data_IF_751855797029
#
_entry.id   IF_751855797029
#
_cell.length_a   1.000
_cell.length_b   1.000
_cell.length_c   1.000
_cell.angle_alpha   90.00
_cell.angle_beta   90.00
_cell.angle_gamma   90.00
#
_symmetry.space_group_name_H-M   'P 1'
#
loop_
_entity.id
_entity.type
_entity.pdbx_description
1 polymer ?
#
# COMPACT_ATOMS: atom_id res chain seq x y z
N UNK A 1 -10.14 -10.71 -5.94
CA UNK A 1 -9.60 -11.67 -7.01
C UNK A 1 -8.03 -11.35 -6.44
N UNK A 2 -7.36 -10.17 -6.22
CA UNK A 2 -6.00 -9.88 -5.53
C UNK A 2 -5.80 -10.77 -4.30
N UNK A 3 -6.24 -11.29 -3.44
CA UNK A 3 -7.00 -11.48 -1.75
C UNK A 3 -6.22 -12.84 -2.16
N UNK A 4 -7.28 -13.63 -2.97
CA UNK A 4 -7.86 -14.93 -3.13
C UNK A 4 -6.39 -15.57 -3.57
N UNK A 5 -6.15 -14.49 -4.79
CA UNK A 5 -4.27 -15.43 -5.48
C UNK A 5 -3.62 -15.05 -4.74
N UNK A 6 -2.88 -14.04 -4.09
CA UNK A 6 -2.05 -13.92 -2.60
C UNK A 6 -2.47 -15.23 -1.37
N UNK A 7 -3.60 -15.22 -1.45
CA UNK A 7 -3.85 -16.21 -0.60
C UNK A 7 -3.16 -18.10 -0.76
N UNK A 8 -3.35 -18.14 -2.36
CA UNK A 8 -3.00 -19.25 -2.77
C UNK A 8 -1.98 -19.38 -3.06
N UNK A 9 -1.14 -18.27 -3.32
CA UNK A 9 0.58 -18.35 -3.29
C UNK A 9 1.19 -18.30 -1.86
N UNK A 10 0.26 -17.52 -0.54
CA UNK A 10 1.27 -17.78 0.41
C UNK A 10 1.20 -19.06 0.96
N UNK A 11 0.48 -20.15 0.69
CA UNK A 11 0.65 -21.37 1.25
C UNK A 11 1.52 -21.89 0.76
N UNK A 12 1.98 -21.83 -0.26
CA UNK A 12 2.91 -22.64 -1.54
C UNK A 12 4.46 -21.97 -0.71
N UNK A 13 4.47 -20.71 -0.89
CA UNK A 13 5.20 -20.15 -0.40
C UNK A 13 5.76 -19.82 0.88
N UNK A 14 4.92 -19.88 1.90
CA UNK A 14 5.31 -20.37 3.28
C UNK A 14 5.73 -21.91 3.99
N UNK A 15 5.54 -22.73 2.58
CA UNK A 15 5.88 -24.43 2.78
C UNK A 15 7.22 -23.97 2.58
N UNK A 16 7.26 -23.51 1.38
CA UNK A 16 8.93 -23.17 0.30
C UNK A 16 9.88 -22.72 1.36
N UNK A 17 9.36 -21.69 2.23
CA UNK A 17 10.41 -20.70 3.20
C UNK A 17 9.99 -21.49 4.81
N UNK A 18 9.66 -22.73 4.85
CA UNK A 18 9.59 -23.12 6.19
C UNK A 18 11.06 -23.25 7.29
N UNK A 19 11.67 -23.83 6.31
CA UNK A 19 13.16 -23.92 6.65
C UNK A 19 13.60 -22.68 7.78
N UNK A 20 13.94 -21.80 6.81
CA UNK A 20 14.41 -20.19 6.86
C UNK A 20 13.04 -19.57 7.70
N UNK A 21 12.54 -19.87 7.92
CA UNK A 21 11.31 -19.44 9.30
C UNK A 21 11.75 -19.88 10.68
N UNK A 22 11.68 -21.20 10.87
CA UNK A 22 12.50 -22.35 11.46
C UNK A 22 13.63 -21.80 11.95
N UNK A 23 14.57 -21.62 11.19
CA UNK A 23 15.52 -21.01 11.61
C UNK A 23 15.65 -19.73 12.60
N UNK A 24 15.41 -18.82 11.93
CA UNK A 24 14.83 -17.32 12.29
C UNK A 24 14.20 -17.40 13.67
N UNK A 25 13.27 -17.87 13.79
CA UNK A 25 12.51 -18.72 15.17
C UNK A 25 13.22 -19.15 16.20
N UNK A 26 14.28 -19.87 15.95
CA UNK A 26 15.28 -20.69 17.01
C UNK A 26 16.63 -19.67 17.17
N UNK A 27 16.92 -18.90 16.23
CA UNK A 27 18.04 -18.09 16.24
C UNK A 27 17.56 -16.77 16.89
N UNK A 28 16.41 -16.60 16.93
CA UNK A 28 15.65 -15.23 17.49
C UNK A 28 16.51 -13.98 16.89
N UNK A 29 17.35 -14.47 15.82
CA UNK A 29 18.03 -13.14 15.22
C UNK A 29 17.38 -11.78 14.84
N UNK A 30 17.71 -10.75 15.87
CA UNK A 30 16.91 -9.46 15.50
C UNK A 30 18.41 -8.18 14.75
N UNK A 31 17.83 -8.19 13.87
CA UNK A 31 18.58 -7.17 13.44
C UNK A 31 18.15 -5.53 13.65
N UNK A 32 19.25 -4.75 14.67
CA UNK A 32 18.45 -3.47 15.42
C UNK A 32 17.85 -3.30 16.37
N UNK A 33 17.14 -2.45 16.95
CA UNK A 33 16.27 -1.97 17.74
C UNK A 33 15.19 -2.19 17.68
N UNK A 34 14.62 -2.12 19.13
CA UNK A 34 12.90 -2.46 19.12
C UNK A 34 12.37 -0.52 18.52
N UNK A 35 13.41 0.12 19.12
CA UNK A 35 12.87 1.44 18.83
C UNK A 35 13.10 2.04 16.97
N UNK A 36 14.01 0.77 16.31
CA UNK A 36 14.18 0.99 14.97
C UNK A 36 12.92 -0.09 14.24
N UNK A 37 12.61 -0.23 14.64
CA UNK A 37 11.41 -1.75 14.05
C UNK A 37 10.12 -0.97 13.86
N UNK A 38 9.69 -0.83 15.37
CA UNK A 38 8.94 0.61 15.82
C UNK A 38 8.82 1.56 14.68
N UNK A 39 9.61 2.23 14.18
CA UNK A 39 9.68 3.42 13.45
C UNK A 39 10.00 3.00 11.79
N UNK A 40 10.33 1.77 11.70
CA UNK A 40 10.31 1.44 10.37
C UNK A 40 8.90 0.79 10.04
N UNK A 41 8.40 0.70 11.00
CA UNK A 41 6.33 -0.36 10.87
C UNK A 41 6.08 1.67 10.71
N UNK A 42 6.49 2.04 11.63
CA UNK A 42 5.60 3.56 11.40
C UNK A 42 6.17 4.31 9.78
N UNK A 43 7.07 4.30 9.41
CA UNK A 43 7.42 4.87 8.01
C UNK A 43 6.77 3.65 6.86
N UNK A 44 6.40 2.63 7.01
CA UNK A 44 5.63 1.70 6.78
C UNK A 44 4.31 2.40 6.25
N UNK A 45 3.76 2.55 7.38
CA UNK A 45 2.16 3.01 8.06
C UNK A 45 2.01 4.14 6.99
N UNK A 46 2.85 5.19 7.16
CA UNK A 46 3.10 6.34 6.42
C UNK A 46 3.33 6.12 5.20
N UNK A 47 4.06 5.25 4.29
CA UNK A 47 3.94 5.28 3.40
C UNK A 47 2.79 4.77 2.59
N UNK A 48 2.07 4.02 3.18
CA UNK A 48 0.92 2.79 3.04
C UNK A 48 -0.32 4.02 2.42
N UNK A 49 -0.93 5.28 3.56
CA UNK A 49 -1.42 5.91 3.74
C UNK A 49 -1.47 6.93 2.59
N UNK A 50 -0.55 6.82 1.31
CA UNK A 50 -0.68 7.68 0.46
C UNK A 50 -2.07 7.28 -0.58
N UNK A 51 -2.57 6.18 0.06
CA UNK A 51 -3.60 5.86 -0.71
C UNK A 51 -4.69 6.37 -0.63
N UNK A 52 -5.14 7.43 0.65
CA UNK A 52 -5.71 8.23 1.06
C UNK A 52 -6.40 8.86 -0.33
N UNK A 53 -6.41 9.21 -1.38
CA UNK A 53 -6.59 9.73 -2.20
C UNK A 53 -8.03 8.76 -3.43
N UNK A 54 -7.14 7.71 -3.06
CA UNK A 54 -8.15 6.51 -3.56
C UNK A 54 -8.95 6.13 -2.96
N UNK A 55 -9.50 6.16 -1.68
CA UNK A 55 -9.68 5.95 -0.24
C UNK A 55 -11.23 7.16 -0.64
N UNK A 56 -11.03 8.44 -0.81
CA UNK A 56 -11.84 9.33 -0.81
C UNK A 56 -12.61 9.27 -1.90
N UNK A 57 -12.15 8.74 -3.09
CA UNK A 57 -12.93 8.53 -4.30
C UNK A 57 -13.82 7.62 -4.12
N UNK A 58 -13.13 6.46 -3.74
CA UNK A 58 -13.77 5.22 -3.20
C UNK A 58 -15.33 5.23 -2.19
N UNK A 59 -15.04 5.81 -1.39
CA UNK A 59 -15.72 5.87 -0.32
C UNK A 59 -17.32 6.80 -0.30
N UNK A 60 -17.35 7.51 -1.16
CA UNK A 60 -18.60 8.15 -1.26
C UNK A 60 -19.71 7.47 -1.26
N UNK A 61 -19.60 6.19 -1.21
CA UNK A 61 -21.57 5.35 -0.77
C UNK A 61 -20.87 5.08 0.46
N UNK A 62 -20.32 5.29 1.21
CA UNK A 62 -19.84 5.25 2.94
C UNK A 62 -20.71 6.51 3.64
N UNK A 63 -22.14 6.32 3.68
CA UNK A 63 -23.09 7.42 4.22
C UNK A 63 -23.00 7.74 5.83
N UNK A 64 -22.70 6.69 6.22
CA UNK A 64 -22.52 6.67 7.77
C UNK A 64 -21.90 6.24 8.96
N UNK A 65 -21.35 6.56 9.93
CA UNK A 65 -20.19 6.79 10.50
C UNK A 65 -19.89 5.16 10.93
N UNK A 66 -21.36 4.46 11.37
CA UNK A 66 -21.57 2.64 11.45
C UNK A 66 -20.45 1.75 10.47
N UNK A 67 -20.58 2.39 8.62
CA UNK A 67 -20.61 1.75 7.57
C UNK A 67 -18.93 2.20 7.41
N UNK A 68 -18.65 3.18 7.90
CA UNK A 68 -17.20 3.68 7.60
C UNK A 68 -16.15 3.26 8.50
N UNK A 69 -16.71 2.92 10.08
CA UNK A 69 -16.25 2.03 11.04
C UNK A 69 -15.80 0.47 10.50
N UNK A 70 -17.27 0.03 9.95
CA UNK A 70 -16.69 -1.36 9.56
C UNK A 70 -15.75 -1.76 8.82
N UNK A 71 -15.93 -0.79 7.56
CA UNK A 71 -14.63 -0.81 6.56
C UNK A 71 -13.57 -0.51 7.21
N UNK A 72 -13.37 0.14 7.95
CA UNK A 72 -11.85 0.86 8.35
C UNK A 72 -11.95 -0.54 8.98
N UNK A 73 -12.42 -0.77 9.94
CA UNK A 73 -12.03 -2.53 10.44
C UNK A 73 -11.49 -3.73 10.13
N UNK A 74 -12.27 -3.38 9.23
CA UNK A 74 -12.19 -5.02 8.05
C UNK A 74 -11.07 -4.91 7.32
N UNK A 75 -10.82 -3.31 6.69
CA UNK A 75 -9.59 -3.14 5.67
C UNK A 75 -8.56 -3.19 6.52
N UNK A 76 -8.21 -2.50 7.56
CA UNK A 76 -7.20 -2.83 8.72
C UNK A 76 -6.55 -4.21 9.07
N UNK A 77 -7.62 -4.91 9.41
CA UNK A 77 -7.73 -6.48 9.59
C UNK A 77 -7.16 -7.24 8.50
N UNK A 78 -7.66 -7.20 7.34
CA UNK A 78 -7.54 -7.92 5.95
C UNK A 78 -6.09 -7.19 5.49
N UNK A 79 -5.78 -6.10 5.60
CA UNK A 79 -4.92 -5.92 5.35
C UNK A 79 -3.15 -5.53 5.82
N UNK A 80 -3.54 -5.72 7.37
CA UNK A 80 -2.28 -6.28 8.17
C UNK A 80 -2.39 -7.65 8.27
N UNK A 81 -3.29 -8.33 8.05
CA UNK A 81 -2.57 -9.91 8.62
C UNK A 81 -2.13 -10.72 6.89
N UNK A 82 -2.45 -9.80 5.87
CA UNK A 82 -2.04 -10.17 4.47
C UNK A 82 -0.42 -9.40 4.51
N UNK A 83 -0.32 -8.46 4.93
CA UNK A 83 1.13 -7.66 5.27
C UNK A 83 2.03 -8.59 6.04
N UNK A 84 1.32 -8.93 7.02
CA UNK A 84 2.22 -9.58 8.30
C UNK A 84 2.74 -10.99 7.64
N UNK A 85 1.31 -11.92 6.94
CA UNK A 85 1.95 -12.88 6.20
C UNK A 85 3.02 -12.69 5.13
N UNK A 86 2.82 -12.06 4.29
CA UNK A 86 3.67 -11.49 2.76
C UNK A 86 5.01 -11.49 3.49
N UNK A 87 5.50 -10.57 5.04
CA UNK A 87 6.82 -10.78 5.03
C UNK A 87 7.14 -11.47 5.78
N UNK A 88 6.16 -12.64 6.40
CA UNK A 88 6.85 -13.71 7.12
C UNK A 88 7.00 -14.53 5.97
N UNK A 89 6.63 -14.78 4.78
CA UNK A 89 6.78 -15.57 3.60
C UNK A 89 8.35 -15.20 3.08
N UNK A 90 8.61 -13.78 2.93
CA UNK A 90 9.82 -12.96 2.24
C UNK A 90 10.91 -13.30 3.33
N UNK A 91 10.62 -13.49 4.47
CA UNK A 91 11.80 -13.44 5.33
C UNK A 91 12.01 -14.81 5.01
N UNK A 92 10.92 -16.13 5.39
CA UNK A 92 11.46 -17.15 5.21
C UNK A 92 12.36 -17.49 3.70
N UNK A 93 12.31 -16.85 2.69
CA UNK A 93 12.70 -17.22 1.41
C UNK A 93 13.68 -16.24 1.53
N UNK A 94 14.41 -15.18 2.35
CA UNK A 94 14.95 -14.67 2.53
C UNK A 94 16.35 -14.61 1.82
N UNK A 95 17.10 -16.04 2.19
CA UNK A 95 18.45 -16.66 1.46
C UNK A 95 18.14 -16.92 0.13
N UNK A 96 17.30 -17.38 -0.55
CA UNK A 96 16.67 -18.00 -1.52
C UNK A 96 16.80 -16.47 -2.51
N UNK A 97 16.49 -15.35 -2.27
CA UNK A 97 16.04 -13.55 -2.74
C UNK A 97 17.14 -13.26 -2.50
N UNK A 98 17.91 -13.08 -1.89
CA UNK A 98 19.51 -12.60 -2.32
C UNK A 98 20.25 -13.13 -2.64
N UNK A 99 20.09 -14.60 -3.19
CA UNK A 99 21.24 -14.60 -4.77
C UNK A 99 20.72 -14.43 -5.66
N UNK A 100 19.72 -13.70 -6.00
CA UNK A 100 18.90 -13.25 -7.40
C UNK A 100 19.47 -11.65 -7.06
N UNK A 101 20.11 -11.35 -8.41
CA UNK A 101 20.83 -9.50 -8.42
C UNK A 101 19.53 -8.86 -8.38
N UNK A 102 18.00 -9.62 -8.59
CA UNK A 102 16.99 -8.52 -8.18
C UNK A 102 16.31 -9.16 -7.53
N UNK A 103 16.67 -10.01 -6.66
CA UNK A 103 15.24 -11.16 -5.73
C UNK A 103 14.82 -9.83 -5.05
N UNK A 104 15.02 -8.73 -4.60
CA UNK A 104 14.54 -8.39 -3.55
C UNK A 104 13.45 -6.93 -4.20
N UNK A 105 13.64 -6.42 -5.10
CA UNK A 105 12.96 -5.66 -6.44
C UNK A 105 11.44 -6.18 -6.18
N UNK A 106 11.24 -7.28 -6.64
CA UNK A 106 9.59 -8.17 -6.61
C UNK A 106 9.63 -9.18 -5.87
N UNK A 107 10.07 -9.68 -4.10
CA UNK A 107 9.84 -10.88 -3.76
C UNK A 107 8.88 -11.60 -3.91
N UNK A 108 7.94 -11.11 -3.86
CA UNK A 108 6.93 -12.37 -3.96
C UNK A 108 6.82 -12.47 -5.31
N UNK A 109 7.19 -12.03 -6.41
CA UNK A 109 7.17 -12.61 -7.41
C UNK A 109 7.84 -13.89 -7.42
N UNK A 110 9.48 -13.39 -7.30
CA UNK A 110 10.63 -14.00 -7.26
C UNK A 110 9.75 -15.74 -6.55
N UNK A 111 9.51 -15.49 -5.61
CA UNK A 111 9.21 -16.43 -4.71
C UNK A 111 8.16 -17.48 -5.70
N UNK A 112 7.20 -17.09 -6.10
CA UNK A 112 6.29 -17.69 -7.12
C UNK A 112 6.93 -17.98 -8.33
N UNK A 113 8.37 -17.70 -9.08
CA UNK A 113 8.82 -18.62 -9.97
C UNK A 113 9.33 -19.39 -8.97
N UNK A 114 10.34 -19.50 -7.73
CA UNK A 114 11.12 -20.75 -7.01
C UNK A 114 9.32 -21.82 -6.62
N UNK A 115 8.41 -21.59 -6.13
CA UNK A 115 7.15 -22.19 -6.49
C UNK A 115 7.19 -23.21 -7.66
N UNK A 116 8.09 -22.91 -8.79
CA UNK A 116 8.04 -23.27 -9.98
C UNK A 116 6.49 -24.28 -10.38
N UNK A 117 5.21 -23.45 -10.12
CA UNK A 117 3.83 -23.27 -10.30
C UNK A 117 3.12 -22.52 -11.59
N UNK A 118 3.52 -23.49 -13.11
CA UNK A 118 3.24 -21.91 -14.17
C UNK A 118 1.99 -21.28 -13.63
N UNK A 119 0.80 -21.92 -13.18
CA UNK A 119 -0.55 -21.50 -13.35
C UNK A 119 -0.74 -20.49 -12.47
N UNK A 120 0.04 -20.07 -10.67
CA UNK A 120 -0.17 -19.62 -9.95
C UNK A 120 1.29 -18.48 -10.15
N UNK A 121 1.94 -18.26 -11.24
CA UNK A 121 3.02 -17.63 -11.50
C UNK A 121 1.97 -16.47 -12.76
N UNK A 122 1.28 -17.00 -13.85
CA UNK A 122 0.67 -16.07 -14.45
C UNK A 122 -0.62 -15.60 -14.11
N UNK A 123 -1.52 -16.27 -13.14
CA UNK A 123 -2.55 -15.53 -12.23
C UNK A 123 -1.89 -14.48 -11.73
N UNK A 124 -0.25 -14.91 -10.67
CA UNK A 124 0.02 -13.65 -9.72
C UNK A 124 0.59 -12.79 -10.69
N UNK A 125 1.20 -12.55 -12.24
CA UNK A 125 1.26 -11.81 -13.04
C UNK A 125 0.04 -10.98 -13.43
N UNK A 126 -0.90 -11.31 -13.72
CA UNK A 126 -2.04 -11.06 -14.38
C UNK A 126 -2.81 -9.69 -12.93
N UNK A 127 -2.75 -10.41 -12.18
CA UNK A 127 -3.54 -9.87 -10.44
C UNK A 127 -2.51 -8.53 -10.26
N UNK A 128 -1.37 -8.43 -9.98
CA UNK A 128 0.02 -8.04 -9.73
C UNK A 128 -0.47 -6.74 -10.99
N UNK A 129 -0.69 -7.10 -12.07
CA UNK A 129 -1.08 -5.73 -13.40
C UNK A 129 -2.62 -5.28 -13.08
N UNK A 130 -3.43 -6.13 -12.89
CA UNK A 130 -4.70 -5.35 -12.44
C UNK A 130 -4.95 -4.33 -11.09
N UNK A 131 -3.92 -5.15 -10.31
CA UNK A 131 -3.63 -4.25 -8.89
C UNK A 131 -2.87 -2.58 -8.64
N UNK A 132 -2.24 -2.94 -9.76
CA UNK A 132 -1.41 -1.58 -10.36
C UNK A 132 -2.54 -0.83 -10.74
N UNK A 133 -3.10 -1.22 -12.11
CA UNK A 133 -4.37 -0.53 -12.49
C UNK A 133 -5.37 -0.13 -12.13
N UNK A 134 -5.69 -0.75 -10.82
CA UNK A 134 -6.72 -0.35 -10.29
C UNK A 134 -6.36 0.74 -9.28
N UNK A 135 -4.77 0.60 -8.61
CA UNK A 135 -4.58 1.64 -7.92
C UNK A 135 -4.09 2.93 -8.23
N UNK A 136 -3.61 2.54 -9.42
CA UNK A 136 -3.34 3.73 -10.64
C UNK A 136 -4.08 4.69 -11.13
N UNK A 137 -5.40 4.39 -11.07
CA UNK A 137 -6.87 5.08 -12.12
C UNK A 137 -7.22 5.56 -10.77
N UNK A 138 -7.46 5.07 -9.63
CA UNK A 138 -7.80 6.11 -8.18
C UNK A 138 -7.03 6.92 -7.97
N UNK A 139 -5.74 6.80 -7.96
CA UNK A 139 -4.95 7.77 -7.58
C UNK A 139 -4.85 9.46 -8.39
N UNK A 140 -5.05 8.56 -10.12
CA UNK A 140 -5.09 9.57 -10.75
C UNK A 140 -6.22 10.01 -10.92
N UNK A 141 -7.43 9.51 -10.74
CA UNK A 141 -8.82 10.51 -10.28
C UNK A 141 -8.62 11.28 -8.99
N UNK A 142 -8.18 11.01 -8.38
CA UNK A 142 -8.23 11.35 -6.85
C UNK A 142 -7.17 13.03 -7.08
N UNK A 143 -6.09 13.10 -7.94
CA UNK A 143 -5.45 13.91 -8.10
C UNK A 143 -6.14 14.83 -9.48
N UNK A 144 -6.59 14.34 -10.57
CA UNK A 144 -7.87 15.38 -10.91
C UNK A 144 -8.86 16.23 -10.22
N UNK A 145 -9.70 14.95 -9.79
CA UNK A 145 -10.82 15.96 -8.56
C UNK A 145 -9.89 16.88 -7.46
N UNK A 146 -8.41 16.73 -7.01
CA UNK A 146 -7.75 18.02 -6.55
C UNK A 146 -7.43 19.10 -7.43
N UNK A 147 -7.06 18.92 -8.28
CA UNK A 147 -6.32 19.82 -9.00
C UNK A 147 -7.71 20.79 -10.33
N UNK A 148 -8.07 20.16 -10.41
CA UNK A 148 -9.57 20.74 -11.39
C UNK A 148 -10.08 21.54 -10.40
N UNK A 149 -10.07 22.19 -9.34
CA UNK A 149 -10.46 23.26 -8.46
C UNK A 149 -9.32 24.11 -8.63
N UNK A 150 -7.89 24.18 -8.74
CA UNK A 150 -7.21 25.16 -8.96
C UNK A 150 -6.30 25.57 -9.77
N UNK A 151 -6.00 24.10 -10.27
CA UNK A 151 -4.85 24.69 -11.92
C UNK A 151 -6.15 25.06 -13.14
N UNK A 152 -5.13 25.38 -14.28
CA UNK A 152 -5.97 25.39 -15.72
C UNK A 152 -7.25 25.78 -15.78
N UNK A 153 -7.44 27.07 -15.24
CA UNK A 153 -9.20 27.73 -14.68
C UNK A 153 -9.34 28.47 -16.09
N UNK A 154 -8.74 28.62 -17.18
CA UNK A 154 -8.81 29.12 -18.28
C UNK A 154 -9.38 28.10 -19.21
N UNK A 155 -9.39 27.18 -18.80
CA UNK A 155 -9.97 25.90 -20.14
C UNK A 155 -11.37 24.88 -18.87
N UNK A 156 -12.39 24.86 -20.18
CA UNK A 156 -13.48 23.86 -19.77
C UNK A 156 -13.23 22.75 -18.47
N UNK A 157 -14.01 22.40 -18.29
CA UNK A 157 -13.59 21.29 -16.98
C UNK A 157 -13.19 19.92 -17.48
N UNK A 158 -13.72 19.13 -18.66
CA UNK A 158 -13.39 18.48 -19.38
C UNK A 158 -11.73 18.25 -19.56
N UNK A 159 -11.11 19.16 -20.70
CA UNK A 159 -10.00 19.81 -21.11
C UNK A 159 -9.14 19.48 -19.39
N UNK A 160 -9.50 20.31 -18.65
CA UNK A 160 -8.71 20.17 -17.33
C UNK A 160 -7.99 18.84 -16.69
N UNK A 161 -9.28 18.30 -17.01
CA UNK A 161 -9.37 16.49 -16.61
C UNK A 161 -8.43 15.69 -17.23
N UNK A 162 -8.49 15.87 -18.78
CA UNK A 162 -7.58 15.14 -19.52
C UNK A 162 -6.41 15.73 -19.30
N UNK A 163 -5.63 17.05 -19.58
CA UNK A 163 -4.80 17.42 -19.18
C UNK A 163 -4.09 16.85 -18.04
N UNK A 164 -4.90 17.15 -16.66
CA UNK A 164 -3.89 16.97 -15.38
C UNK A 164 -3.74 15.06 -15.60
N UNK A 165 -4.87 14.22 -15.91
CA UNK A 165 -4.78 12.89 -16.22
C UNK A 165 -3.18 12.46 -16.82
N UNK A 166 -2.83 12.89 -18.16
CA UNK A 166 -1.98 13.13 -19.16
C UNK A 166 -1.12 13.42 -18.50
N UNK A 167 -0.88 14.32 -17.90
CA UNK A 167 0.87 14.89 -16.95
C UNK A 167 0.57 13.88 -15.96
N UNK A 168 -0.37 13.33 -15.14
CA UNK A 168 0.06 12.59 -14.15
C UNK A 168 0.31 11.53 -14.58
N UNK A 169 0.13 10.18 -15.37
CA UNK A 169 0.67 9.31 -16.12
C UNK A 169 2.49 9.97 -16.78
N UNK A 170 2.08 11.02 -17.48
CA UNK A 170 3.28 11.07 -18.20
C UNK A 170 4.74 11.00 -17.08
N UNK A 171 4.58 12.04 -15.76
CA UNK A 171 5.33 12.40 -15.00
C UNK A 171 5.54 10.56 -13.69
N UNK A 172 3.89 10.05 -14.11
CA UNK A 172 4.60 8.36 -13.54
C UNK A 172 5.36 7.78 -14.36
N UNK A 173 5.25 7.14 -15.58
CA UNK A 173 6.06 6.81 -16.15
C UNK A 173 7.64 7.16 -16.55
N UNK A 174 7.70 8.62 -16.71
CA UNK A 174 8.86 9.13 -16.36
C UNK A 174 9.87 8.62 -15.21
N UNK A 175 9.06 8.73 -14.11
CA UNK A 175 9.48 8.15 -12.62
C UNK A 175 10.08 6.97 -12.89
N UNK A 176 9.39 5.95 -13.42
CA UNK A 176 9.46 4.37 -14.02
C UNK A 176 10.56 3.81 -14.04
N UNK A 177 11.15 5.21 -15.08
CA UNK A 177 12.61 4.73 -15.47
C UNK A 177 13.74 4.66 -14.74
N UNK A 178 13.37 5.39 -13.53
CA UNK A 178 14.63 5.78 -12.17
C UNK A 178 14.68 4.40 -11.42
N UNK A 179 13.77 3.46 -11.64
CA UNK A 179 13.59 1.92 -11.65
C UNK A 179 13.67 1.76 -10.13
N UNK A 180 12.15 0.63 -10.01
CA UNK A 180 11.21 0.68 -9.30
C UNK A 180 12.20 0.40 -7.47
N UNK A 181 13.61 -0.08 -7.17
CA UNK A 181 13.73 -0.25 -6.18
C UNK A 181 14.51 0.80 -5.70
N UNK A 182 14.96 2.13 -6.27
CA UNK A 182 15.58 3.32 -5.64
C UNK A 182 14.39 4.03 -5.38
N UNK A 183 12.90 3.86 -6.41
CA UNK A 183 11.91 4.48 -5.75
C UNK A 183 11.07 3.88 -4.45
N UNK A 184 11.42 2.81 -4.30
CA UNK A 184 10.58 2.49 -3.49
C UNK A 184 11.70 2.65 -2.18
N UNK A 185 13.24 2.56 -2.14
CA UNK A 185 13.69 2.86 -1.21
C UNK A 185 13.64 4.51 -0.30
N UNK A 186 13.23 5.05 -1.89
CA UNK A 186 13.54 6.64 -1.60
C UNK A 186 12.20 7.01 -0.41
N UNK A 187 10.99 6.44 -1.43
CA UNK A 187 9.09 6.21 -0.57
C UNK A 187 9.38 5.92 0.63
N UNK A 188 10.09 4.80 0.90
CA UNK A 188 9.50 4.71 2.46
C UNK A 188 10.61 5.19 3.07
N UNK A 189 11.75 5.85 2.58
CA UNK A 189 12.80 6.52 3.63
C UNK A 189 12.09 7.92 3.92
N UNK A 190 11.78 8.93 2.60
CA UNK A 190 11.10 9.83 3.14
C UNK A 190 10.03 10.18 2.63
N UNK A 191 9.10 9.61 1.79
CA UNK A 191 7.55 10.25 1.88
C UNK A 191 7.10 9.18 3.03
N UNK A 192 7.49 8.23 3.57
CA UNK A 192 7.15 7.38 4.55
C UNK A 192 7.14 8.75 5.89
N UNK A 193 8.30 9.08 6.11
CA UNK A 193 8.73 9.98 7.60
C UNK A 193 7.58 11.52 6.74
N UNK A 194 7.44 12.04 5.70
CA UNK A 194 6.37 13.13 5.40
C UNK A 194 4.59 13.01 5.59
N UNK A 195 4.54 11.37 5.56
CA UNK A 195 3.17 11.04 5.52
C UNK A 195 3.28 10.99 7.56
N UNK A 196 4.03 10.39 7.95
CA UNK A 196 4.20 10.13 9.09
C UNK A 196 3.65 11.20 10.20
N UNK A 197 4.05 12.51 9.77
CA UNK A 197 3.94 13.63 10.43
C UNK A 197 2.68 14.88 10.19
N UNK A 198 2.24 14.67 8.76
CA UNK A 198 1.50 15.44 8.25
C UNK A 198 0.01 14.14 7.98
N UNK A 199 0.22 12.90 7.85
CA UNK A 199 -1.00 12.81 7.82
C UNK A 199 -1.29 11.29 8.90
N UNK A 200 -0.57 10.72 9.10
CA UNK A 200 -0.93 9.69 10.37
C UNK A 200 -1.07 10.18 11.76
N UNK A 201 0.11 11.09 12.06
CA UNK A 201 -0.04 11.69 13.20
C UNK A 201 -1.32 12.31 12.97
N UNK A 202 -1.38 13.57 12.86
CA UNK A 202 -2.53 14.46 12.45
C UNK A 202 -4.12 13.69 12.58
N UNK A 203 -4.07 12.57 11.38
CA UNK A 203 -5.31 11.53 11.54
C UNK A 203 -5.57 10.73 12.79
N UNK A 204 -4.98 10.29 13.65
CA UNK A 204 -4.73 9.37 14.45
C UNK A 204 -5.18 10.28 15.61
N UNK A 205 -4.50 12.00 15.89
CA UNK A 205 -4.71 12.33 17.28
C UNK A 205 -5.46 13.52 16.79
N UNK A 206 -5.92 14.43 15.99
CA UNK A 206 -6.24 15.66 15.95
C UNK A 206 -7.70 14.94 15.17
N UNK A 207 -8.13 14.46 14.22
CA UNK A 207 -9.07 13.50 13.82
C UNK A 207 -10.22 13.13 15.00
N UNK A 208 -9.86 12.38 15.88
CA UNK A 208 -10.79 12.23 16.97
C UNK A 208 -11.15 13.25 17.84
N UNK A 209 -10.52 14.44 18.25
CA UNK A 209 -10.30 15.37 19.13
C UNK A 209 -11.67 16.12 18.31
N UNK A 210 -11.39 16.24 16.62
CA UNK A 210 -12.23 17.47 16.19
C UNK A 210 -13.71 16.19 16.05
N UNK A 211 -13.84 15.37 15.80
CA UNK A 211 -14.94 14.18 15.61
C UNK A 211 -15.68 14.10 16.87
N UNK A 212 -14.97 14.17 18.07
CA UNK A 212 -15.85 14.47 18.92
C UNK A 212 -16.15 15.16 19.81
N UNK A 213 -15.53 16.65 18.79
CA UNK A 213 -16.44 18.08 19.38
C UNK A 213 -17.22 18.15 18.50
N UNK A 214 -17.64 17.26 17.21
CA UNK A 214 -18.58 17.58 16.45
C UNK A 214 -19.61 16.72 17.22
N UNK A 215 -19.78 15.74 17.39
CA UNK A 215 -20.46 14.92 18.18
C UNK A 215 -21.44 15.70 19.02
N UNK A 216 -20.58 16.45 20.01
CA UNK A 216 -21.16 16.93 20.64
C UNK A 216 -22.07 18.53 20.30
N UNK A 217 -21.58 19.25 19.48
CA UNK A 217 -22.06 20.40 18.46
C UNK A 217 -23.23 19.57 17.79
N UNK A 218 -23.05 18.97 17.58
CA UNK A 218 -24.49 18.22 16.59
C UNK A 218 -24.71 16.59 17.24
N UNK A 219 -25.49 16.59 17.91
CA UNK A 219 -26.05 15.19 18.22
C UNK A 219 -27.18 14.81 16.98
N UNK A 220 -27.80 15.63 16.50
CA UNK A 220 -28.37 14.97 15.37
C UNK A 220 -27.96 14.42 14.17
N UNK A 221 -26.45 14.61 14.28
CA UNK A 221 -25.49 13.66 12.98
C UNK A 221 -25.18 12.32 13.27
N UNK A 222 -25.56 11.35 13.41
CA UNK A 222 -25.17 10.08 13.52
C UNK A 222 -24.44 9.02 12.61
#
# INVERSE_FOLDING_TARGET
MILVCLIALLIPGLSLGQAGISEVAATKHVEGSLGTAIWNGLLYAGFQSLVVASIISTSQLLDTTKKCMGFAIIGTVINGLMTALCAIMILGNMNALTQLEDGMSLPIFNIAKFINAPILLYAYSVILFCAFVSTGVGVVFGLVTRFEKVGFKSLNIEQRRIIISLISIVIATLLSFAGLTKLIAVGYGWIGRVCVFLLVIPLAVVAPIKNAKFKKEHPEVE
#
